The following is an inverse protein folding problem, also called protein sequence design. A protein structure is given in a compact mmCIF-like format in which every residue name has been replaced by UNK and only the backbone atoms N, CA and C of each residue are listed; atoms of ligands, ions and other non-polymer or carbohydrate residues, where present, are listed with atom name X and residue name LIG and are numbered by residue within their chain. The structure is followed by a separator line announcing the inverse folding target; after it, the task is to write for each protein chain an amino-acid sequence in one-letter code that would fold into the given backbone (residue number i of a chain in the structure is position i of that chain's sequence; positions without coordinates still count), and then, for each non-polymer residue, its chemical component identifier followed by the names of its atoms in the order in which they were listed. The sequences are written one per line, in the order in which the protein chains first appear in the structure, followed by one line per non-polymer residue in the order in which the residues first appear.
data_IF_843529863525
#
_entry.id   IF_843529863525
#
_cell.length_a   1.000
_cell.length_b   1.000
_cell.length_c   1.000
_cell.angle_alpha   90.00
_cell.angle_beta   90.00
_cell.angle_gamma   90.00
#
_symmetry.space_group_name_H-M   'P 1'
#
loop_
_entity.id
_entity.type
_entity.pdbx_description
1 polymer ?
#
# COMPACT_ATOMS: atom_id res chain seq x y z
N UNK A 1 9.09 -4.57 -22.74
CA UNK A 1 9.67 -3.48 -21.88
C UNK A 1 11.28 -3.45 -20.91
N UNK A 2 11.63 -3.02 -20.19
CA UNK A 2 12.95 -3.65 -19.48
C UNK A 2 12.44 -1.96 -18.29
N UNK A 3 11.76 -2.74 -17.31
CA UNK A 3 11.16 -2.34 -16.11
C UNK A 3 11.56 -2.61 -14.93
N UNK A 4 12.07 -1.36 -13.89
CA UNK A 4 12.46 -2.06 -13.12
C UNK A 4 11.78 -1.87 -11.44
N UNK A 5 11.59 -2.27 -10.65
CA UNK A 5 10.60 -1.81 -8.81
C UNK A 5 11.56 -2.08 -7.96
N UNK A 6 11.39 -1.10 -7.29
CA UNK A 6 12.19 -0.85 -6.10
C UNK A 6 11.28 -0.78 -4.80
N UNK A 7 11.76 -1.71 -4.09
CA UNK A 7 10.99 -2.08 -2.94
C UNK A 7 10.47 -3.39 -3.62
N UNK A 8 10.77 -4.49 -2.24
CA UNK A 8 10.55 -6.24 -2.86
C UNK A 8 9.13 -6.51 -1.41
N UNK A 9 9.16 -5.59 -0.95
CA UNK A 9 7.61 -5.96 0.11
C UNK A 9 6.93 -6.81 -0.65
N UNK A 10 5.82 -7.13 -0.21
CA UNK A 10 5.07 -8.35 -0.55
C UNK A 10 4.14 -7.64 -2.05
N UNK A 11 3.61 -5.84 -2.20
CA UNK A 11 3.35 -5.38 -3.28
C UNK A 11 4.06 -5.67 -4.64
N UNK A 12 5.56 -4.98 -3.96
CA UNK A 12 6.76 -5.00 -4.99
C UNK A 12 7.18 -6.58 -5.75
N UNK A 13 6.70 -7.65 -4.76
CA UNK A 13 6.70 -9.24 -5.30
C UNK A 13 5.75 -9.02 -6.29
N UNK A 14 4.29 -8.83 -5.96
CA UNK A 14 3.38 -9.38 -6.70
C UNK A 14 3.31 -8.51 -8.08
N UNK A 15 3.84 -7.12 -7.84
CA UNK A 15 4.07 -6.46 -9.24
C UNK A 15 5.30 -7.14 -10.26
N UNK A 16 6.27 -7.03 -9.32
CA UNK A 16 7.57 -7.86 -10.06
C UNK A 16 6.63 -9.42 -10.97
N UNK A 17 6.22 -10.31 -10.34
CA UNK A 17 5.67 -11.14 -10.87
C UNK A 17 4.76 -11.55 -11.99
N UNK A 18 3.72 -10.01 -11.59
CA UNK A 18 2.85 -9.97 -12.92
C UNK A 18 3.52 -9.67 -13.83
N UNK A 19 4.53 -8.44 -14.14
CA UNK A 19 5.24 -8.11 -15.03
C UNK A 19 6.25 -8.99 -15.73
N UNK A 20 6.53 -10.22 -15.05
CA UNK A 20 7.77 -11.28 -15.57
C UNK A 20 6.59 -12.15 -16.01
N UNK A 21 5.37 -12.64 -16.01
CA UNK A 21 4.04 -13.07 -16.55
C UNK A 21 4.00 -12.55 -18.04
N UNK A 22 3.95 -11.12 -18.05
CA UNK A 22 3.69 -10.44 -19.27
C UNK A 22 5.36 -10.39 -20.07
N UNK A 23 5.59 -11.07 -19.90
CA UNK A 23 7.23 -10.72 -20.27
C UNK A 23 8.14 -9.94 -20.53
N UNK A 24 7.77 -8.97 -19.42
CA UNK A 24 8.77 -8.01 -19.41
C UNK A 24 9.84 -8.22 -18.85
N UNK A 25 11.42 -7.79 -18.94
CA UNK A 25 12.61 -7.70 -18.48
C UNK A 25 12.24 -7.16 -17.31
N UNK A 26 11.99 -7.76 -15.99
CA UNK A 26 12.29 -7.15 -14.66
C UNK A 26 13.69 -7.26 -14.11
N UNK A 27 14.00 -5.76 -13.58
CA UNK A 27 15.14 -5.75 -12.79
C UNK A 27 14.62 -4.83 -11.33
N UNK A 28 15.04 -5.41 -10.54
CA UNK A 28 14.50 -5.10 -9.33
C UNK A 28 15.49 -4.83 -7.74
N UNK A 29 15.07 -3.54 -7.19
CA UNK A 29 16.12 -3.27 -5.97
C UNK A 29 15.51 -3.40 -4.54
N UNK A 30 16.00 -3.89 -3.55
CA UNK A 30 15.32 -3.61 -2.33
C UNK A 30 16.82 -3.82 -1.06
N UNK A 31 16.56 -3.29 -0.05
CA UNK A 31 17.52 -2.36 0.67
C UNK A 31 18.39 -3.53 1.57
N UNK A 32 17.40 -4.36 1.90
CA UNK A 32 17.84 -5.80 1.93
C UNK A 32 17.73 -7.20 1.21
N UNK A 33 19.15 -7.38 0.38
CA UNK A 33 18.68 -7.97 -0.86
C UNK A 33 17.97 -9.67 -0.90
N UNK A 34 17.64 -10.20 0.12
CA UNK A 34 17.63 -11.54 0.55
C UNK A 34 15.95 -11.60 0.48
N UNK A 35 15.24 -10.12 -0.07
CA UNK A 35 13.56 -10.19 -0.01
C UNK A 35 13.44 -10.17 -1.73
N UNK A 36 14.20 -10.36 -2.39
CA UNK A 36 14.28 -10.34 -4.34
C UNK A 36 14.37 -11.37 -4.89
N UNK A 37 14.91 -12.94 -3.81
CA UNK A 37 15.11 -13.97 -4.22
C UNK A 37 14.42 -14.55 -4.55
N UNK A 38 13.48 -14.81 -4.25
CA UNK A 38 11.76 -15.27 -4.80
C UNK A 38 11.72 -14.95 -6.12
N UNK A 39 11.61 -13.77 -6.52
CA UNK A 39 11.56 -13.22 -7.82
C UNK A 39 12.53 -13.53 -8.59
N UNK A 40 14.01 -13.00 -8.24
CA UNK A 40 15.26 -13.34 -9.37
C UNK A 40 14.97 -14.84 -9.39
N UNK A 41 14.65 -15.65 -8.40
CA UNK A 41 14.69 -17.19 -9.25
C UNK A 41 13.49 -17.46 -10.12
N UNK A 42 12.24 -16.28 -10.47
CA UNK A 42 11.43 -16.27 -11.44
C UNK A 42 11.99 -15.70 -12.78
N UNK A 43 13.05 -15.28 -13.04
CA UNK A 43 13.58 -14.59 -13.82
C UNK A 43 14.02 -12.85 -13.70
N UNK A 44 13.78 -12.28 -12.70
CA UNK A 44 13.84 -10.77 -12.39
C UNK A 44 15.83 -11.17 -12.33
N UNK A 45 16.12 -9.35 -12.75
CA UNK A 45 17.77 -9.39 -12.34
C UNK A 45 17.71 -8.08 -10.84
N UNK A 46 18.57 -8.74 -10.29
CA UNK A 46 19.16 -7.83 -8.70
C UNK A 46 19.87 -6.72 -8.99
N UNK A 47 19.79 -5.67 -8.89
CA UNK A 47 20.46 -4.93 -8.57
C UNK A 47 21.04 -4.31 -7.25
N UNK A 48 22.37 -3.29 -7.18
CA UNK A 48 22.56 -2.99 -5.94
C UNK A 48 22.56 -1.86 -5.62
N UNK A 49 21.99 -0.42 -6.49
CA UNK A 49 21.93 0.47 -6.00
C UNK A 49 20.89 0.90 -7.32
N UNK A 50 19.92 1.80 -6.59
CA UNK A 50 18.23 2.34 -7.44
C UNK A 50 18.68 2.93 -8.69
N UNK A 51 19.90 3.50 -8.68
CA UNK A 51 20.70 4.32 -10.03
C UNK A 51 20.62 3.37 -10.62
N UNK A 52 20.91 2.27 -10.89
CA UNK A 52 21.20 1.48 -11.99
C UNK A 52 19.59 0.95 -12.18
N UNK A 53 18.60 0.92 -11.35
CA UNK A 53 17.29 1.17 -12.27
C UNK A 53 16.59 2.10 -13.08
N UNK A 54 16.82 3.12 -12.70
CA UNK A 54 16.81 4.59 -13.32
C UNK A 54 17.54 5.06 -14.60
N UNK A 55 18.85 4.24 -14.68
CA UNK A 55 19.74 4.10 -15.58
C UNK A 55 19.76 3.27 -16.86
N UNK A 56 19.04 2.10 -16.33
CA UNK A 56 18.65 1.08 -17.42
C UNK A 56 17.25 0.80 -18.23
N UNK A 57 16.65 0.82 -17.05
CA UNK A 57 14.90 0.69 -16.95
C UNK A 57 14.05 1.61 -18.39
N UNK A 58 13.35 1.25 -18.37
CA UNK A 58 12.23 2.52 -19.13
C UNK A 58 11.44 2.96 -18.24
N UNK A 59 10.92 2.24 -17.32
CA UNK A 59 10.10 2.75 -16.31
C UNK A 59 10.59 2.20 -14.87
N UNK A 60 10.47 2.75 -14.15
CA UNK A 60 10.74 1.92 -12.83
C UNK A 60 9.50 2.77 -11.69
N UNK A 61 9.16 1.54 -11.14
CA UNK A 61 7.63 1.71 -10.15
C UNK A 61 8.60 1.65 -8.64
N UNK A 62 8.21 2.69 -7.82
CA UNK A 62 8.84 2.02 -6.19
C UNK A 62 7.36 1.13 -5.40
N UNK A 63 7.94 0.81 -4.57
CA UNK A 63 6.81 0.45 -3.54
C UNK A 63 7.19 0.18 -2.12
N UNK A 64 7.32 1.24 -1.21
CA UNK A 64 8.25 1.39 -0.20
C UNK A 64 6.97 1.53 1.03
N UNK A 65 7.99 1.49 2.28
CA UNK A 65 6.96 1.51 3.59
C UNK A 65 6.96 2.68 3.95
N UNK A 66 7.51 3.83 3.66
CA UNK A 66 7.74 5.19 4.48
C UNK A 66 8.19 6.22 3.72
N UNK A 67 8.26 7.61 3.92
CA UNK A 67 8.42 8.68 3.66
C UNK A 67 10.24 8.24 3.67
N UNK A 68 10.55 7.91 4.65
CA UNK A 68 12.13 8.02 4.83
C UNK A 68 12.60 6.94 4.29
N UNK A 69 11.86 6.11 3.52
CA UNK A 69 12.52 4.94 2.48
C UNK A 69 12.59 5.65 0.88
N UNK A 70 11.63 6.28 0.73
CA UNK A 70 11.16 7.32 -0.45
C UNK A 70 12.60 7.87 -0.40
N UNK A 71 12.81 8.52 0.33
CA UNK A 71 14.21 9.77 0.40
C UNK A 71 15.51 8.61 0.51
N UNK A 72 15.84 7.50 0.59
CA UNK A 72 17.00 7.09 0.86
C UNK A 72 17.12 6.35 -0.88
N UNK A 73 15.75 5.78 -0.92
CA UNK A 73 15.95 5.24 -2.21
C UNK A 73 15.73 6.44 -3.71
N UNK A 74 15.29 7.61 -3.73
CA UNK A 74 15.78 8.39 -4.64
C UNK A 74 16.53 9.40 -4.58
N UNK A 75 16.57 10.02 -2.91
CA UNK A 75 17.45 10.83 -3.00
C UNK A 75 18.82 10.81 -2.48
N UNK A 76 19.09 9.44 -2.30
CA UNK A 76 20.68 8.79 -1.76
C UNK A 76 21.68 9.05 -3.07
N UNK A 77 22.92 9.03 -2.36
CA UNK A 77 24.17 9.03 -3.48
C UNK A 77 23.41 8.38 -4.54
N UNK A 78 23.22 7.10 -4.44
CA UNK A 78 23.39 6.48 -6.02
C UNK A 78 21.40 5.68 -5.63
N UNK A 79 20.51 7.04 -5.35
CA UNK A 79 19.60 6.88 -5.91
C UNK A 79 18.70 7.44 -7.21
N UNK A 80 17.53 6.96 -7.52
CA UNK A 80 16.80 7.12 -8.75
C UNK A 80 17.21 8.87 -9.53
N UNK A 81 17.42 9.55 -8.28
CA UNK A 81 17.37 11.15 -9.13
C UNK A 81 18.77 11.16 -9.37
N UNK A 82 19.51 10.33 -9.19
CA UNK A 82 21.46 10.14 -9.70
C UNK A 82 21.34 10.25 -11.11
N UNK A 83 20.64 9.60 -12.00
CA UNK A 83 20.46 8.84 -13.00
C UNK A 83 19.42 8.73 -13.66
N UNK A 84 18.67 9.89 -13.82
CA UNK A 84 16.96 9.52 -14.39
C UNK A 84 16.83 9.65 -15.57
N UNK A 85 16.87 8.24 -16.19
CA UNK A 85 16.47 8.54 -17.72
C UNK A 85 15.72 7.88 -17.91
N UNK A 86 14.69 6.63 -16.51
CA UNK A 86 13.37 6.47 -16.78
C UNK A 86 12.86 7.03 -16.46
N UNK A 87 11.19 6.35 -16.74
CA UNK A 87 10.04 7.52 -16.09
C UNK A 87 9.84 6.73 -14.40
N UNK A 88 9.57 7.91 -13.50
CA UNK A 88 9.97 6.95 -12.65
C UNK A 88 8.48 7.06 -11.91
N UNK A 89 7.62 6.29 -11.30
CA UNK A 89 6.35 6.19 -10.62
C UNK A 89 6.47 5.75 -9.17
N UNK A 90 5.86 6.65 -8.41
CA UNK A 90 5.99 6.47 -6.59
C UNK A 90 4.96 6.03 -6.24
N UNK A 91 4.66 4.80 -5.90
CA UNK A 91 3.40 3.89 -5.58
C UNK A 91 3.42 3.95 -4.29
N UNK A 92 4.03 4.13 -3.09
CA UNK A 92 4.19 4.06 -1.80
C UNK A 92 3.05 5.12 -0.89
N UNK A 93 2.29 4.37 -0.06
CA UNK A 93 1.38 5.25 0.57
C UNK A 93 2.10 6.22 1.49
N UNK A 94 2.24 7.77 1.12
CA UNK A 94 2.62 8.74 1.99
C UNK A 94 1.97 9.73 1.78
N UNK A 95 2.27 11.00 2.95
CA UNK A 95 1.44 12.45 2.93
C UNK A 95 1.83 13.14 1.52
N UNK A 96 0.57 14.31 0.98
CA UNK A 96 0.36 14.35 -0.04
C UNK A 96 1.54 15.73 0.22
N UNK A 97 1.77 16.32 0.98
CA UNK A 97 3.88 17.72 0.72
C UNK A 97 4.47 16.36 0.69
N UNK A 98 4.94 15.70 1.44
CA UNK A 98 6.21 14.90 0.67
C UNK A 98 6.22 14.36 -0.53
N UNK A 99 4.66 13.92 -1.32
CA UNK A 99 4.69 13.71 -2.80
C UNK A 99 4.99 14.89 -3.80
N UNK A 100 4.46 16.66 -3.09
CA UNK A 100 5.10 17.66 -4.03
C UNK A 100 6.23 17.86 -3.59
N UNK A 101 6.70 17.84 -2.48
CA UNK A 101 8.66 18.01 -1.99
C UNK A 101 9.06 17.33 -3.39
N UNK A 102 8.87 15.75 -2.83
CA UNK A 102 9.85 15.08 -4.25
C UNK A 102 9.55 15.15 -5.39
N UNK A 103 8.33 16.12 -6.19
CA UNK A 103 8.30 16.33 -7.06
C UNK A 103 8.73 17.32 -7.64
N UNK A 104 9.29 18.43 -6.53
CA UNK A 104 10.41 19.72 -6.54
C UNK A 104 12.12 19.01 -6.64
N UNK A 105 11.90 17.89 -6.16
CA UNK A 105 12.94 17.35 -6.31
C UNK A 105 13.53 16.66 -7.63
N UNK A 106 12.60 15.92 -7.98
CA UNK A 106 12.93 15.61 -9.40
C UNK A 106 12.71 16.32 -10.55
N UNK A 107 12.00 17.90 -10.38
CA UNK A 107 12.10 18.94 -11.31
C UNK A 107 13.88 19.02 -11.56
N UNK A 108 14.69 19.44 -10.15
CA UNK A 108 15.31 19.67 -9.69
C UNK A 108 16.29 19.08 -10.72
N UNK A 109 16.45 17.44 -10.61
CA UNK A 109 17.67 16.47 -11.17
C UNK A 109 16.91 15.91 -12.46
N UNK A 110 16.17 17.07 -13.44
CA UNK A 110 15.52 16.33 -14.46
C UNK A 110 15.03 15.55 -14.94
N UNK A 111 14.21 14.80 -13.84
CA UNK A 111 13.99 13.28 -13.64
C UNK A 111 12.36 13.33 -14.11
N UNK A 112 11.85 12.62 -15.25
CA UNK A 112 10.63 12.20 -15.02
C UNK A 112 9.65 11.54 -13.95
N UNK A 113 9.02 12.09 -13.56
CA UNK A 113 8.24 11.80 -11.75
C UNK A 113 6.88 12.10 -12.10
N UNK A 114 6.10 11.02 -11.37
CA UNK A 114 4.89 10.70 -10.87
C UNK A 114 4.73 10.12 -9.70
N UNK A 115 3.61 10.46 -9.20
CA UNK A 115 2.91 9.56 -8.23
C UNK A 115 1.71 8.70 -8.57
N UNK A 116 1.80 7.18 -8.25
CA UNK A 116 0.96 6.86 -8.77
C UNK A 116 0.31 5.35 -7.19
N UNK A 117 0.13 6.14 -5.97
CA UNK A 117 -0.60 4.84 -4.97
C UNK A 117 -1.45 4.33 -5.68
N UNK A 118 -1.58 2.80 -4.89
CA UNK A 118 -2.61 1.78 -5.85
C UNK A 118 -3.28 1.29 -4.52
N UNK A 119 -4.66 1.28 -4.92
CA UNK A 119 -5.59 0.47 -4.12
C UNK A 119 -5.73 -0.80 -5.04
N UNK A 120 -6.07 -2.16 -3.64
CA UNK A 120 -5.85 -3.46 -3.97
C UNK A 120 -4.85 -4.00 -3.48
N UNK A 121 -5.02 -5.42 -2.85
CA UNK A 121 -3.87 -6.38 -2.04
C UNK A 121 -2.85 -6.81 -3.00
N UNK A 122 -2.70 -8.06 -2.86
CA UNK A 122 -1.52 -9.29 -3.39
C UNK A 122 -2.10 -9.76 -4.68
N UNK A 123 -3.64 -10.21 -4.47
CA UNK A 123 -4.11 -11.02 -5.31
C UNK A 123 -4.12 -10.05 -6.90
N UNK A 124 -4.93 -8.83 -6.68
CA UNK A 124 -5.56 -8.11 -7.72
C UNK A 124 -3.85 -7.08 -8.18
N UNK A 125 -3.09 -7.35 -7.11
CA UNK A 125 -1.71 -6.97 -8.17
C UNK A 125 -1.12 -7.99 -8.97
N UNK A 126 -1.38 -9.17 -8.65
CA UNK A 126 -0.79 -9.96 -9.41
C UNK A 126 -1.66 -10.50 -10.32
N UNK A 127 -3.01 -10.01 -10.75
CA UNK A 127 -3.70 -10.08 -11.55
C UNK A 127 -3.72 -9.07 -12.61
N UNK A 128 -2.89 -7.69 -12.26
CA UNK A 128 -3.77 -6.25 -12.60
C UNK A 128 -4.79 -5.92 -12.80
N UNK A 129 -5.39 -5.90 -11.73
CA UNK A 129 -6.35 -5.61 -11.00
C UNK A 129 -6.45 -4.44 -10.22
N UNK A 130 -5.38 -3.80 -9.76
CA UNK A 130 -5.20 -2.50 -9.09
C UNK A 130 -6.01 -1.28 -9.16
N UNK A 131 -6.36 -0.81 -8.98
CA UNK A 131 -6.85 0.80 -9.15
C UNK A 131 -5.88 1.70 -8.60
N UNK A 132 -5.24 2.51 -9.86
CA UNK A 132 -3.77 3.77 -9.41
C UNK A 132 -4.65 4.69 -9.22
N UNK A 133 -3.97 5.79 -8.79
CA UNK A 133 -4.12 6.88 -8.37
C UNK A 133 -3.46 8.06 -9.02
N UNK A 134 -3.54 8.75 -10.03
CA UNK A 134 -2.31 9.19 -10.85
C UNK A 134 -2.14 10.72 -10.39
N UNK A 135 -1.18 10.78 -9.73
CA UNK A 135 -0.79 12.51 -9.69
C UNK A 135 0.35 13.05 -10.43
N UNK A 136 0.55 14.05 -11.25
CA UNK A 136 1.73 14.18 -12.01
C UNK A 136 1.54 15.05 -13.54
N UNK A 137 2.46 15.85 -13.89
CA UNK A 137 2.58 16.34 -15.30
C UNK A 137 2.22 15.36 -16.60
N UNK A 138 1.16 16.11 -17.31
CA UNK A 138 0.14 14.86 -18.48
C UNK A 138 1.18 14.45 -19.15
N UNK A 139 2.02 14.74 -19.52
CA UNK A 139 3.28 14.15 -20.61
C UNK A 139 3.80 13.21 -20.01
N UNK A 140 4.30 13.32 -18.51
CA UNK A 140 4.89 12.04 -17.86
C UNK A 140 4.02 11.01 -17.90
N UNK A 141 2.59 11.24 -17.43
CA UNK A 141 1.44 10.38 -17.36
C UNK A 141 1.34 9.18 -18.53
N UNK A 142 1.49 10.15 -19.70
CA UNK A 142 1.19 9.79 -21.13
C UNK A 142 2.14 8.49 -21.09
N UNK A 143 3.43 8.54 -20.89
CA UNK A 143 4.63 8.04 -20.72
C UNK A 143 4.63 6.56 -20.19
N UNK A 144 3.65 6.67 -19.00
CA UNK A 144 3.48 5.62 -17.87
C UNK A 144 2.36 5.01 -18.25
N UNK A 145 1.41 5.55 -19.09
CA UNK A 145 0.42 5.15 -19.32
C UNK A 145 0.08 3.48 -19.58
N UNK A 146 0.60 2.81 -20.14
CA UNK A 146 1.24 1.71 -20.81
C UNK A 146 1.61 0.19 -20.19
N UNK A 147 1.99 1.26 -18.93
CA UNK A 147 2.41 -0.01 -17.87
C UNK A 147 1.67 0.06 -16.65
N UNK A 148 1.23 1.41 -16.52
CA UNK A 148 -0.34 1.56 -15.12
C UNK A 148 -1.28 0.88 -16.00
N UNK A 149 -1.70 0.50 -17.54
CA UNK A 149 -3.19 -0.19 -17.46
C UNK A 149 -2.60 -1.53 -17.50
N UNK A 150 -1.71 -2.59 -17.39
CA UNK A 150 -1.30 -3.84 -17.04
C UNK A 150 -1.15 -4.21 -16.15
N UNK A 151 -0.93 -3.20 -14.70
CA UNK A 151 -0.85 -3.18 -13.35
C UNK A 151 -2.12 -3.13 -12.89
N UNK A 152 -2.90 -2.05 -13.59
CA UNK A 152 -4.47 -1.48 -13.04
C UNK A 152 -5.45 -2.15 -13.48
N UNK A 153 -6.52 -2.27 -13.16
CA UNK A 153 -7.79 -2.51 -13.98
C UNK A 153 -8.53 -0.82 -14.10
N UNK A 154 -7.57 0.15 -13.36
CA UNK A 154 -8.59 1.67 -13.44
C UNK A 154 -7.32 2.41 -13.27
N UNK A 155 -6.81 3.17 -14.01
CA UNK A 155 -5.97 4.57 -13.61
C UNK A 155 -7.16 5.57 -13.47
N UNK A 156 -6.77 6.59 -12.31
CA UNK A 156 -7.51 7.70 -12.24
C UNK A 156 -6.58 8.50 -12.37
N UNK A 157 -6.95 9.56 -12.95
CA UNK A 157 -5.65 11.08 -13.21
C UNK A 157 -6.23 12.36 -12.22
N UNK A 158 -5.68 12.39 -11.20
CA UNK A 158 -6.07 12.94 -10.29
C UNK A 158 -5.73 14.71 -10.26
N UNK A 159 -4.78 15.14 -11.19
CA UNK A 159 -4.15 16.24 -11.44
C UNK A 159 -2.56 16.25 -10.94
N UNK A 160 -2.45 17.33 -10.07
CA UNK A 160 -1.26 17.94 -10.00
C UNK A 160 -0.63 16.67 -8.56
N UNK A 161 0.68 16.94 -8.75
CA UNK A 161 1.29 15.82 -7.27
C UNK A 161 0.65 16.11 -6.00
N UNK A 162 0.50 15.28 -5.46
CA UNK A 162 -0.16 15.36 -3.75
C UNK A 162 -1.75 15.01 -3.79
N UNK A 163 -2.05 14.95 -4.86
CA UNK A 163 -3.60 14.30 -5.06
C UNK A 163 -3.90 13.11 -5.27
N UNK A 164 -3.09 12.01 -5.93
CA UNK A 164 -2.86 10.77 -6.11
C UNK A 164 -2.90 9.92 -4.48
N UNK A 165 -2.07 10.83 -3.40
CA UNK A 165 -1.99 10.62 -2.17
C UNK A 165 -3.21 10.86 -1.30
N UNK A 166 -3.48 11.92 -2.04
CA UNK A 166 -4.96 12.23 -0.98
C UNK A 166 -6.02 11.40 -1.40
N UNK A 167 -6.49 11.35 -2.59
CA UNK A 167 -7.17 9.88 -3.11
C UNK A 167 -7.13 8.93 -2.39
N UNK A 168 -5.57 8.28 -2.06
CA UNK A 168 -5.04 6.63 -1.45
C UNK A 168 -5.53 6.83 -0.39
N UNK A 169 -5.32 8.47 0.57
CA UNK A 169 -5.76 8.25 1.97
C UNK A 169 -7.25 8.17 2.26
N UNK A 170 -8.17 9.19 1.16
CA UNK A 170 -9.83 8.64 0.93
C UNK A 170 -10.17 7.31 0.82
N UNK A 171 -9.62 6.96 0.12
CA UNK A 171 -10.08 5.47 0.02
C UNK A 171 -9.75 4.63 0.92
N UNK A 172 -8.99 4.16 1.05
CA UNK A 172 -8.27 3.67 2.50
C UNK A 172 -8.66 3.76 4.32
N UNK A 173 -9.18 5.65 4.40
CA UNK A 173 -10.05 6.11 5.74
C UNK A 173 -10.88 5.01 6.12
N UNK A 174 -12.01 4.95 5.03
CA UNK A 174 -13.49 3.89 5.64
C UNK A 174 -13.09 2.56 5.59
N UNK A 175 -11.87 1.79 5.40
CA UNK A 175 -11.58 0.48 5.43
C UNK A 175 -10.52 0.27 7.01
N UNK A 176 -9.56 1.45 7.26
CA UNK A 176 -9.49 1.50 8.43
C UNK A 176 -10.13 1.71 9.60
N UNK A 177 -11.25 3.00 9.41
CA UNK A 177 -11.68 2.68 10.98
C UNK A 177 -12.57 1.74 10.33
N UNK A 178 -13.50 1.21 9.77
CA UNK A 178 -13.98 -0.14 9.38
C UNK A 178 -13.78 -1.99 10.05
N UNK A 179 -12.45 -1.70 10.62
CA UNK A 179 -11.83 -2.28 11.35
C UNK A 179 -12.14 -2.32 12.88
N UNK A 180 -12.41 -1.08 13.22
CA UNK A 180 -12.91 -0.10 14.81
C UNK A 180 -14.18 -0.96 14.66
N UNK A 181 -14.54 -0.50 14.06
CA UNK A 181 -16.56 -1.09 13.91
C UNK A 181 -17.00 -1.83 13.95
N UNK A 182 -16.03 -2.75 13.73
CA UNK A 182 -16.11 -4.68 12.96
C UNK A 182 -15.63 -4.55 14.72
N UNK A 183 -14.59 -4.48 15.44
CA UNK A 183 -14.64 -5.09 16.46
C UNK A 183 -15.17 -4.46 17.44
N UNK A 184 -15.75 -3.24 17.36
CA UNK A 184 -17.54 -2.70 18.12
C UNK A 184 -18.89 -3.50 18.30
N UNK A 185 -18.56 -4.28 16.32
CA UNK A 185 -19.95 -5.00 16.29
C UNK A 185 -20.16 -6.02 17.09
N UNK A 186 -18.60 -6.95 16.91
CA UNK A 186 -18.50 -8.26 17.51
C UNK A 186 -18.45 -8.28 18.82
N UNK A 187 -18.79 -7.36 19.75
CA UNK A 187 -18.80 -7.06 21.17
C UNK A 187 -20.32 -6.97 21.05
N UNK A 188 -21.10 -6.63 20.67
CA UNK A 188 -22.46 -6.66 20.58
C UNK A 188 -22.61 -8.46 20.64
N UNK A 189 -22.24 -9.20 20.12
CA UNK A 189 -22.85 -10.52 19.74
C UNK A 189 -22.01 -11.70 20.43
N UNK A 190 -21.08 -11.24 21.49
CA UNK A 190 -19.94 -11.36 21.78
C UNK A 190 -20.28 -12.93 22.51
N UNK A 191 -21.77 -12.87 23.36
CA UNK A 191 -22.47 -14.03 23.97
C UNK A 191 -23.04 -15.04 23.12
N UNK A 192 -23.66 -14.58 21.99
CA UNK A 192 -24.53 -15.76 21.37
C UNK A 192 -23.48 -16.67 20.88
N UNK A 193 -24.25 -17.87 20.64
CA UNK A 193 -22.97 -19.00 20.43
C UNK A 193 -23.21 -19.60 18.95
N UNK A 194 -22.92 -18.88 17.98
CA UNK A 194 -22.51 -18.81 16.50
C UNK A 194 -20.97 -18.99 16.15
N UNK A 195 -21.63 -19.63 15.33
CA UNK A 195 -20.26 -20.17 14.46
C UNK A 195 -19.42 -18.95 13.58
N UNK A 196 -18.47 -19.11 14.23
CA UNK A 196 -17.33 -17.59 14.02
C UNK A 196 -17.61 -17.22 11.80
N UNK A 197 -17.57 -18.65 11.36
CA UNK A 197 -17.46 -18.66 9.79
C UNK A 197 -18.93 -18.10 9.48
N UNK A 198 -20.22 -18.68 10.31
CA UNK A 198 -21.48 -17.77 9.56
C UNK A 198 -21.76 -16.60 10.64
N UNK A 199 -20.56 -16.04 11.48
CA UNK A 199 -21.01 -14.99 11.58
C UNK A 199 -20.91 -13.49 10.75
N UNK A 200 -19.10 -14.17 9.76
CA UNK A 200 -18.58 -13.50 9.33
C UNK A 200 -19.07 -12.97 8.06
N UNK A 201 -19.52 -14.78 7.38
CA UNK A 201 -20.45 -14.71 6.76
C UNK A 201 -21.62 -13.76 6.56
N UNK A 202 -22.57 -13.31 7.40
CA UNK A 202 -23.91 -13.04 7.59
C UNK A 202 -23.31 -11.19 7.65
N UNK A 203 -22.39 -11.13 8.26
CA UNK A 203 -21.56 -9.80 8.26
C UNK A 203 -21.39 -9.26 6.89
N UNK A 204 -20.55 -10.21 6.43
CA UNK A 204 -20.14 -10.04 4.91
C UNK A 204 -21.19 -9.69 3.66
N UNK A 205 -22.85 -9.96 4.32
CA UNK A 205 -23.48 -10.26 3.29
C UNK A 205 -24.80 -9.40 3.37
N UNK A 206 -24.40 -8.27 4.62
CA UNK A 206 -25.39 -7.20 5.65
C UNK A 206 -25.18 -6.15 4.58
N UNK A 207 -25.99 -5.27 4.90
CA UNK A 207 -25.66 -3.72 4.27
C UNK A 207 -24.39 -3.09 4.69
N UNK A 208 -24.25 -3.58 5.89
CA UNK A 208 -22.91 -2.79 6.74
C UNK A 208 -21.40 -3.43 6.13
N UNK A 209 -21.25 -4.89 5.73
CA UNK A 209 -20.16 -5.51 4.82
C UNK A 209 -19.84 -4.78 3.62
N UNK A 210 -18.46 -3.97 3.59
CA UNK A 210 -17.73 -3.71 2.63
C UNK A 210 -17.20 -5.12 2.25
N UNK A 211 -16.38 -4.77 0.69
CA UNK A 211 -16.41 -5.92 -0.13
C UNK A 211 -14.83 -6.40 0.32
N UNK A 212 -14.50 -5.45 0.91
CA UNK A 212 -12.91 -6.10 1.49
C UNK A 212 -13.57 -7.52 3.29
N UNK A 213 -14.40 -7.63 3.31
CA UNK A 213 -14.76 -8.20 4.54
C UNK A 213 -15.27 -9.67 3.69
N UNK A 214 -15.75 -9.90 2.78
CA UNK A 214 -15.52 -10.98 1.64
C UNK A 214 -14.38 -11.34 1.18
N UNK A 215 -13.23 -10.71 1.24
CA UNK A 215 -12.21 -11.28 1.06
C UNK A 215 -11.05 -11.80 2.33
N UNK A 216 -11.34 -10.90 3.22
CA UNK A 216 -10.74 -11.25 4.75
C UNK A 216 -11.30 -11.87 5.54
N UNK A 217 -13.16 -11.97 5.11
CA UNK A 217 -13.71 -12.84 6.08
C UNK A 217 -12.56 -14.63 6.74
N UNK A 218 -12.35 -15.23 5.87
CA UNK A 218 -11.55 -16.42 6.16
C UNK A 218 -10.69 -16.12 7.32
N UNK A 219 -9.84 -15.35 7.45
CA UNK A 219 -8.39 -14.74 8.21
C UNK A 219 -9.39 -14.13 10.12
N UNK A 220 -10.59 -13.55 8.89
CA UNK A 220 -11.14 -13.16 10.53
C UNK A 220 -12.09 -14.42 11.45
N UNK A 221 -12.32 -15.43 10.77
CA UNK A 221 -12.77 -16.88 11.00
C UNK A 221 -11.67 -17.39 11.81
N UNK A 222 -10.48 -17.57 11.04
CA UNK A 222 -9.32 -18.37 11.77
C UNK A 222 -9.23 -17.50 13.14
N UNK A 223 -9.09 -16.32 13.62
CA UNK A 223 -9.05 -15.39 14.23
C UNK A 223 -10.05 -15.31 15.63
N UNK A 224 -10.95 -15.64 15.16
CA UNK A 224 -12.51 -16.05 15.85
C UNK A 224 -12.16 -17.09 16.56
N UNK A 225 -11.74 -18.37 15.84
CA UNK A 225 -11.69 -19.02 16.21
C UNK A 225 -10.53 -19.39 16.87
N UNK A 226 -9.69 -18.65 17.80
CA UNK A 226 -8.02 -18.76 18.20
C UNK A 226 -7.04 -19.64 17.40
N UNK A 227 -7.20 -19.46 16.02
CA UNK A 227 -6.13 -20.16 15.40
C UNK A 227 -5.13 -19.12 14.98
N UNK A 228 -3.60 -19.83 15.23
CA UNK A 228 -2.44 -18.87 15.05
C UNK A 228 -2.63 -18.58 13.29
N UNK A 229 -2.47 -16.97 13.15
CA UNK A 229 -2.06 -15.88 12.11
C UNK A 229 -1.55 -16.88 11.20
N UNK A 230 -1.43 -17.24 9.43
CA UNK A 230 -0.75 -18.21 8.78
C UNK A 230 -0.34 -16.93 7.81
N UNK A 231 -0.60 -15.38 7.63
CA UNK A 231 -0.14 -14.70 7.07
C UNK A 231 -0.61 -13.55 7.41
N UNK A 232 0.45 -12.44 7.21
CA UNK A 232 0.40 -10.50 7.69
C UNK A 232 -0.15 -10.06 6.14
N UNK A 233 -1.02 -9.44 5.64
CA UNK A 233 -1.33 -8.69 4.54
C UNK A 233 -0.83 -6.91 5.30
N UNK A 234 -1.30 -6.34 6.33
CA UNK A 234 -0.71 -5.30 6.94
C UNK A 234 -0.70 -5.43 8.09
N UNK A 235 0.37 -4.74 8.25
CA UNK A 235 0.52 -5.36 9.83
C UNK A 235 -0.21 -3.68 10.85
N UNK A 236 -0.77 -3.90 12.23
CA UNK A 236 -1.23 -3.16 12.70
C UNK A 236 -0.11 -1.59 12.75
N UNK A 237 1.11 -1.74 12.66
CA UNK A 237 2.32 -0.45 12.50
C UNK A 237 2.09 0.02 11.46
N UNK A 238 2.19 -0.79 10.26
CA UNK A 238 1.69 0.28 9.06
C UNK A 238 0.37 0.92 8.72
N UNK A 239 -0.82 0.11 9.75
CA UNK A 239 -2.19 0.91 9.74
C UNK A 239 -2.07 2.13 10.53
N UNK A 240 -1.14 1.90 11.72
CA UNK A 240 -0.95 2.89 12.38
C UNK A 240 -0.43 4.12 11.72
N UNK A 241 0.32 3.83 10.36
CA UNK A 241 1.16 4.83 10.03
C UNK A 241 0.21 5.86 9.41
N UNK A 242 -0.79 4.84 8.14
CA UNK A 242 -1.89 5.03 7.30
C UNK A 242 -2.92 6.27 7.95
N UNK A 243 -3.45 5.97 9.65
CA UNK A 243 -4.21 6.41 9.76
C UNK A 243 -4.00 7.36 10.72
N UNK A 244 -2.53 7.73 11.08
CA UNK A 244 -2.47 8.97 11.87
C UNK A 244 -1.81 9.88 10.47
N UNK A 245 -1.50 9.73 9.29
CA UNK A 245 -1.34 10.78 8.13
C UNK A 245 -2.71 11.13 7.88
N UNK A 246 -3.86 10.11 8.09
CA UNK A 246 -5.34 10.49 8.11
C UNK A 246 -5.93 11.79 8.20
N UNK A 247 -5.16 11.56 10.01
CA UNK A 247 -5.47 12.62 10.79
C UNK A 247 -5.07 13.84 10.96
N UNK A 248 -3.57 13.75 10.61
CA UNK A 248 -3.09 14.78 9.82
C UNK A 248 -3.47 15.63 8.80
N UNK A 249 -3.64 15.16 7.55
CA UNK A 249 -4.11 15.61 6.74
C UNK A 249 -5.52 16.25 7.21
N UNK A 250 -6.70 15.68 7.93
CA UNK A 250 -7.88 15.66 8.27
C UNK A 250 -7.65 17.17 8.77
N UNK A 251 -6.82 17.41 9.93
CA UNK A 251 -6.55 18.62 11.09
C UNK A 251 -5.91 19.78 9.83
N UNK A 252 -5.43 19.73 8.82
CA UNK A 252 -4.56 20.28 8.48
C UNK A 252 -6.03 21.15 7.72
N UNK A 253 -6.92 20.42 7.33
CA UNK A 253 -8.05 20.79 6.16
C UNK A 253 -9.05 21.19 7.22
N UNK A 254 -8.81 21.71 8.69
CA UNK A 254 -9.71 21.79 9.63
C UNK A 254 -11.41 20.98 10.09
N UNK A 255 -10.76 19.80 9.90
CA UNK A 255 -11.70 18.40 10.63
C UNK A 255 -10.91 18.11 11.48
N UNK A 256 -11.80 17.84 12.19
CA UNK A 256 -11.48 17.28 13.93
C UNK A 256 -11.29 15.36 13.36
N UNK A 257 -11.74 14.94 12.59
CA UNK A 257 -11.47 13.56 12.50
C UNK A 257 -11.72 12.83 13.19
N UNK A 258 -13.21 12.31 14.49
CA UNK A 258 -13.26 12.60 15.31
C UNK A 258 -13.23 10.85 15.66
N UNK A 259 -14.20 9.90 14.48
CA UNK A 259 -13.47 8.10 14.25
C UNK A 259 -12.49 8.24 14.03
N UNK A 260 -11.49 8.49 13.21
CA UNK A 260 -10.36 8.31 13.05
C UNK A 260 -9.11 8.14 13.98
N UNK A 261 -9.45 9.88 15.11
CA UNK A 261 -8.91 9.72 15.35
C UNK A 261 -9.00 9.14 17.23
N UNK A 262 -10.32 8.44 17.29
CA UNK A 262 -10.40 7.08 18.35
C UNK A 262 -10.18 6.01 17.54
N UNK A 263 -9.98 5.80 16.87
CA UNK A 263 -9.29 4.43 16.06
C UNK A 263 -7.81 4.43 16.04
N UNK A 264 -7.14 5.66 15.64
CA UNK A 264 -6.08 5.66 16.01
C UNK A 264 -5.37 5.60 17.77
N UNK A 265 -6.07 5.98 18.85
CA UNK A 265 -5.78 5.49 19.65
C UNK A 265 -5.71 4.36 19.94
N UNK A 266 -7.12 3.39 19.87
CA UNK A 266 -7.16 2.00 20.09
C UNK A 266 -5.93 1.08 19.49
N UNK A 267 -5.46 1.74 17.78
CA UNK A 267 -4.67 1.07 17.48
C UNK A 267 -3.21 1.02 18.13
N UNK A 268 -3.08 3.09 18.94
CA UNK A 268 -1.93 2.45 19.69
C UNK A 268 -1.89 1.53 21.03
N UNK A 269 -2.77 1.28 21.88
CA UNK A 269 -3.04 0.63 22.51
C UNK A 269 -2.34 -0.99 22.38
N UNK A 270 -3.74 -1.14 21.28
CA UNK A 270 -3.11 -2.30 20.67
C UNK A 270 -1.90 -2.81 20.87
N UNK A 271 -0.24 -2.18 19.60
CA UNK A 271 0.42 -1.74 19.64
C UNK A 271 1.19 -1.92 20.91
N UNK A 272 1.21 -0.80 21.67
CA UNK A 272 1.42 -1.18 23.27
C UNK A 272 1.54 -2.96 23.71
N UNK A 273 0.06 -3.01 23.70
CA UNK A 273 0.35 -4.80 23.75
C UNK A 273 1.16 -6.03 23.40
N UNK A 274 1.73 -5.18 22.42
CA UNK A 274 2.40 -6.48 21.61
C UNK A 274 1.98 -6.77 20.01
N UNK A 275 0.90 -5.92 19.76
CA UNK A 275 -0.06 -6.47 18.43
C UNK A 275 0.77 -5.77 17.31
N UNK A 276 1.74 -5.05 17.54
CA UNK A 276 2.21 -4.13 16.27
C UNK A 276 2.09 -5.04 14.51
N UNK A 277 2.77 -6.09 15.02
CA UNK A 277 3.30 -7.04 13.84
C UNK A 277 2.21 -7.94 13.66
N UNK A 278 1.47 -7.99 14.05
CA UNK A 278 -0.23 -8.56 13.62
C UNK A 278 -0.98 -8.19 12.69
N UNK A 279 -1.20 -8.76 11.68
CA UNK A 279 -2.41 -8.79 11.05
C UNK A 279 -3.85 -7.84 11.45
N UNK A 280 -4.07 -7.04 10.30
CA UNK A 280 -5.07 -5.77 11.03
C UNK A 280 -6.22 -6.78 11.20
N UNK A 281 -6.45 -8.35 10.84
CA UNK A 281 -7.71 -8.87 11.20
C UNK A 281 -7.58 -9.19 12.46
N UNK A 282 -6.60 -9.20 13.52
CA UNK A 282 -6.44 -9.09 14.96
C UNK A 282 -6.55 -7.73 15.44
N UNK A 283 -6.98 -6.72 14.87
CA UNK A 283 -7.54 -5.55 15.89
C UNK A 283 -8.85 -5.40 16.50
N UNK A 284 -10.18 -5.66 15.39
CA UNK A 284 -11.13 -5.94 16.10
C UNK A 284 -11.47 -6.86 16.95
N UNK A 285 -10.45 -8.14 16.75
CA UNK A 285 -10.07 -9.43 17.57
C UNK A 285 -9.77 -8.59 19.16
N UNK A 286 -9.31 -8.27 19.28
CA UNK A 286 -8.41 -7.35 20.25
C UNK A 286 -9.72 -6.54 20.75
N UNK A 287 -10.10 -5.20 20.03
CA UNK A 287 -11.22 -4.70 20.73
C UNK A 287 -12.61 -5.41 21.48
N UNK A 288 -12.96 -6.13 20.61
CA UNK A 288 -13.76 -7.13 21.37
C UNK A 288 -13.71 -7.76 22.64
N UNK A 289 -12.32 -8.00 22.85
CA UNK A 289 -11.59 -8.26 24.56
C UNK A 289 -11.38 -7.37 25.38
N UNK A 290 -11.64 -5.79 25.41
CA UNK A 290 -11.49 -4.62 26.26
C UNK A 290 -13.01 -4.36 26.86
#
# INVERSE_FOLDING_TARGET
MKVGIAGMGKMGQAVAQRLLGLGHEVWVYNRNPARADAVVAQGARRVEHPAELAAACEVVVSLLTDAEAVRQVYLGAQGLFSAPKAVLIESSTVAPEFQAEMAQHAAAAGARYLECPVSGSIGPAKEGKLIGFVGGDAAVVALAQPLLEQMCRKVVKVGAHGNGARMKLCVNLPLMVYWQTLGEALTLVRELDIDPKELIDVLAESSGGPNMLKVRGPMLVDALSGKPQATVTVDLLTMRKDVRTMVEQGTQHGSPMPLTQATLANLEKAIGQGLGQADCTQFPIWLQKQ
#
